data_IF_716093263734
#
_entry.id   IF_716093263734
#
_cell.length_a   1.000
_cell.length_b   1.000
_cell.length_c   1.000
_cell.angle_alpha   90.00
_cell.angle_beta   90.00
_cell.angle_gamma   90.00
#
_symmetry.space_group_name_H-M   'P 1'
#
loop_
_entity.id
_entity.type
_entity.pdbx_description
1 polymer ?
#
# COMPACT_ATOMS: atom_id res chain seq x y z
N UNK A 1 -25.89 12.04 -39.25
CA UNK A 1 -25.82 13.38 -39.80
C UNK A 1 -27.28 13.66 -40.57
N UNK A 2 -27.75 15.12 -40.45
CA UNK A 2 -27.13 16.29 -40.35
C UNK A 2 -26.95 16.75 -38.56
N UNK A 3 -26.42 17.97 -38.14
CA UNK A 3 -25.99 19.03 -37.46
C UNK A 3 -25.81 19.95 -37.85
N UNK A 4 -26.33 21.24 -37.70
CA UNK A 4 -26.51 22.57 -38.35
C UNK A 4 -26.55 23.59 -36.79
N UNK A 5 -25.84 24.75 -36.26
CA UNK A 5 -24.96 25.50 -37.11
C UNK A 5 -24.19 26.29 -36.10
N UNK A 6 -23.07 26.49 -36.29
CA UNK A 6 -22.70 28.04 -36.18
C UNK A 6 -22.57 28.70 -35.18
N UNK A 7 -21.64 29.23 -34.32
CA UNK A 7 -20.23 29.88 -34.74
C UNK A 7 -21.12 31.44 -34.37
N UNK A 8 -20.04 32.45 -33.67
CA UNK A 8 -19.75 33.64 -33.31
C UNK A 8 -19.13 34.24 -32.16
N UNK A 9 -17.97 35.21 -32.92
CA UNK A 9 -16.83 35.88 -32.27
C UNK A 9 -17.54 37.00 -31.16
N UNK A 10 -16.60 37.49 -30.56
CA UNK A 10 -16.60 38.81 -29.85
C UNK A 10 -15.65 39.02 -28.76
N UNK A 11 -14.50 39.39 -29.18
CA UNK A 11 -13.41 40.37 -28.22
C UNK A 11 -13.66 41.79 -28.75
N UNK A 12 -13.78 42.48 -27.49
CA UNK A 12 -14.17 43.56 -27.66
C UNK A 12 -13.00 44.37 -25.84
N UNK A 13 -11.87 44.67 -26.12
CA UNK A 13 -10.81 45.56 -25.61
C UNK A 13 -11.26 47.32 -25.44
N UNK A 14 -11.43 47.87 -24.78
CA UNK A 14 -11.35 49.70 -24.31
C UNK A 14 -10.69 49.73 -23.31
N UNK A 15 -9.43 50.59 -23.41
CA UNK A 15 -8.87 51.57 -22.35
C UNK A 15 -9.48 52.89 -22.43
N UNK A 16 -9.36 54.16 -20.75
CA UNK A 16 -9.17 54.54 -20.77
C UNK A 16 -9.91 55.59 -19.55
N UNK A 17 -9.58 56.37 -18.72
CA UNK A 17 -7.95 57.37 -19.05
C UNK A 17 -7.94 58.86 -17.80
N UNK A 18 -6.90 59.05 -17.71
CA UNK A 18 -7.17 60.84 -16.89
C UNK A 18 -6.82 60.94 -15.86
N UNK A 19 -6.38 61.41 -14.91
CA UNK A 19 -5.53 62.27 -14.59
C UNK A 19 -6.29 63.41 -13.93
N UNK A 20 -5.90 64.13 -12.88
CA UNK A 20 -5.14 65.70 -12.36
C UNK A 20 -6.43 66.09 -11.22
N UNK A 21 -6.37 66.99 -10.11
CA UNK A 21 -5.32 67.95 -9.88
C UNK A 21 -5.35 68.25 -8.35
N UNK A 22 -4.34 68.85 -7.49
CA UNK A 22 -4.56 70.38 -6.71
C UNK A 22 -5.40 70.31 -5.92
N UNK A 23 -5.48 70.53 -4.27
CA UNK A 23 -4.42 70.88 -2.86
C UNK A 23 -4.94 71.89 -2.39
N UNK A 24 -4.66 71.52 -0.97
CA UNK A 24 -4.79 72.63 -0.25
C UNK A 24 -4.51 72.21 1.14
N UNK A 25 -3.76 73.29 2.06
CA UNK A 25 -3.26 73.37 3.18
C UNK A 25 -4.18 74.01 4.29
N UNK A 26 -3.90 73.38 5.31
CA UNK A 26 -3.82 74.34 6.10
C UNK A 26 -3.06 73.83 7.62
N UNK A 27 -2.71 74.62 8.29
CA UNK A 27 -1.43 74.21 9.66
C UNK A 27 -2.04 74.01 10.45
N UNK A 28 -1.24 73.47 12.04
CA UNK A 28 -0.92 73.88 12.91
C UNK A 28 -1.16 72.34 13.90
N UNK A 29 -0.25 72.14 15.54
CA UNK A 29 1.17 72.61 15.88
C UNK A 29 1.45 71.81 16.84
N UNK A 30 2.78 71.39 17.19
CA UNK A 30 3.34 71.16 17.79
C UNK A 30 3.31 70.17 18.81
N UNK A 31 4.39 69.78 19.28
CA UNK A 31 4.94 68.84 20.88
C UNK A 31 5.32 67.54 19.97
N UNK A 32 6.34 66.44 20.36
CA UNK A 32 7.66 66.75 20.86
C UNK A 32 8.32 65.57 20.68
N UNK A 33 9.65 65.31 20.17
CA UNK A 33 10.77 65.43 21.38
C UNK A 33 12.22 64.60 20.48
N UNK A 34 12.96 65.37 20.75
CA UNK A 34 14.57 64.72 20.64
C UNK A 34 14.49 63.57 20.18
N UNK A 35 15.49 63.69 18.89
CA UNK A 35 15.91 62.32 18.30
C UNK A 35 17.40 61.56 19.36
N UNK A 36 17.22 60.15 18.95
CA UNK A 36 18.40 59.59 19.55
C UNK A 36 18.74 58.63 18.39
N UNK A 37 19.90 58.39 17.73
CA UNK A 37 20.17 57.12 16.48
C UNK A 37 20.74 56.24 17.43
N UNK A 38 19.83 55.05 17.20
CA UNK A 38 19.98 53.85 17.94
C UNK A 38 20.19 52.82 16.46
N UNK A 39 21.49 52.34 16.56
CA UNK A 39 21.49 51.06 15.73
C UNK A 39 20.99 50.05 15.56
N UNK A 40 20.52 49.45 14.87
CA UNK A 40 19.60 48.46 14.96
C UNK A 40 20.22 47.41 14.47
N UNK A 41 20.55 47.24 15.51
CA UNK A 41 20.96 45.41 15.36
C UNK A 41 20.19 44.59 14.92
N UNK A 42 20.03 44.50 13.81
CA UNK A 42 19.38 43.06 13.34
C UNK A 42 19.97 41.56 13.70
N UNK A 43 19.07 41.18 15.16
CA UNK A 43 18.95 40.00 15.20
C UNK A 43 18.59 39.04 14.53
N UNK A 44 19.07 38.53 13.33
CA UNK A 44 19.02 37.54 12.85
C UNK A 44 18.76 36.13 13.55
N UNK A 45 17.17 35.70 14.29
CA UNK A 45 16.72 35.02 14.72
C UNK A 45 16.42 34.10 13.32
N UNK A 46 17.84 33.13 13.43
CA UNK A 46 17.86 31.93 12.28
C UNK A 46 17.03 30.69 13.17
N UNK A 47 15.34 30.82 12.85
CA UNK A 47 15.15 29.67 13.33
C UNK A 47 15.52 28.71 12.66
N UNK A 48 16.34 27.88 14.16
CA UNK A 48 16.79 26.43 13.76
C UNK A 48 15.41 25.94 13.72
N UNK A 49 15.14 25.05 12.86
CA UNK A 49 13.77 24.45 12.62
C UNK A 49 14.80 23.17 12.87
N UNK A 50 14.81 22.49 13.98
CA UNK A 50 15.14 21.06 14.21
C UNK A 50 14.18 20.14 13.16
N UNK A 51 14.75 19.53 12.92
CA UNK A 51 14.37 18.62 12.11
C UNK A 51 14.09 17.70 12.82
N UNK A 52 13.25 17.15 13.17
CA UNK A 52 12.34 16.47 14.21
C UNK A 52 12.33 15.18 13.64
N UNK A 53 13.22 14.57 14.80
CA UNK A 53 13.72 13.16 13.49
C UNK A 53 12.27 12.29 14.08
N UNK A 54 11.43 12.09 12.43
CA UNK A 54 10.25 11.42 12.64
C UNK A 54 10.94 9.84 13.17
N UNK A 55 10.32 9.57 14.29
CA UNK A 55 10.39 8.48 14.96
C UNK A 55 10.84 7.11 13.63
N UNK A 56 11.98 6.51 14.13
CA UNK A 56 12.01 5.35 13.04
C UNK A 56 10.56 4.70 13.37
N UNK A 57 10.20 3.73 12.58
CA UNK A 57 8.64 2.65 12.94
C UNK A 57 9.22 1.72 13.50
N UNK A 58 7.91 1.54 14.53
CA UNK A 58 8.58 0.38 15.10
C UNK A 58 8.56 -1.13 14.80
N UNK A 59 9.40 -1.62 14.69
CA UNK A 59 9.50 -3.03 14.38
C UNK A 59 8.61 -4.31 14.82
N UNK A 60 7.72 -4.53 14.36
CA UNK A 60 6.72 -5.77 15.19
C UNK A 60 7.00 -6.98 14.71
N UNK A 61 7.13 -8.04 15.69
CA UNK A 61 7.17 -9.06 15.10
C UNK A 61 6.12 -9.95 14.43
N UNK A 62 6.28 -10.53 13.34
CA UNK A 62 5.29 -11.43 12.53
C UNK A 62 4.53 -12.21 13.20
N UNK A 63 3.29 -12.12 12.97
CA UNK A 63 2.21 -13.27 13.25
C UNK A 63 2.82 -14.54 13.35
N UNK A 64 3.39 -15.71 13.70
CA UNK A 64 3.15 -16.95 14.01
C UNK A 64 2.30 -17.94 12.77
N UNK A 65 2.10 -18.58 11.82
CA UNK A 65 1.84 -19.97 11.59
C UNK A 65 2.59 -20.83 10.97
N UNK A 66 1.92 -21.87 10.90
CA UNK A 66 3.40 -23.61 10.74
C UNK A 66 3.27 -23.23 9.02
N UNK A 67 4.61 -23.26 9.01
CA UNK A 67 4.76 -22.62 7.88
C UNK A 67 4.32 -24.03 6.31
N UNK A 68 4.35 -25.34 7.61
CA UNK A 68 4.58 -26.44 6.53
C UNK A 68 3.14 -27.43 7.47
N UNK A 69 1.87 -27.40 6.71
CA UNK A 69 0.73 -28.13 7.40
C UNK A 69 -0.57 -27.39 7.60
N UNK A 70 -1.18 -27.59 5.96
CA UNK A 70 -2.71 -26.79 6.51
C UNK A 70 -3.49 -28.54 7.46
N UNK A 71 -3.71 -27.83 8.30
CA UNK A 71 -4.55 -28.70 9.18
C UNK A 71 -5.50 -27.37 10.15
N UNK A 72 -4.79 -26.45 10.60
CA UNK A 72 -5.84 -25.59 11.46
C UNK A 72 -6.15 -24.28 10.79
N UNK A 73 -6.28 -24.00 9.42
CA UNK A 73 -7.26 -23.03 8.58
C UNK A 73 -6.39 -21.81 8.95
N UNK A 74 -5.49 -21.54 9.44
CA UNK A 74 -4.28 -20.22 9.51
C UNK A 74 -3.30 -20.08 8.77
N UNK A 75 -3.25 -21.39 7.62
CA UNK A 75 -2.11 -20.40 6.69
C UNK A 75 -2.88 -21.45 5.22
N UNK A 76 -2.45 -20.37 4.27
CA UNK A 76 -2.90 -20.16 3.27
C UNK A 76 -1.49 -19.45 1.79
N UNK A 77 -1.81 -19.90 0.82
CA UNK A 77 -0.85 -19.35 -0.46
C UNK A 77 -0.90 -17.96 -1.01
N UNK A 78 -0.07 -17.05 -1.07
CA UNK A 78 -0.12 -16.26 -1.57
C UNK A 78 1.09 -16.15 -2.85
N UNK A 79 0.97 -15.67 -3.98
CA UNK A 79 2.41 -15.93 -5.27
C UNK A 79 1.78 -15.86 -6.39
N UNK A 80 2.25 -16.04 -7.74
CA UNK A 80 2.16 -15.89 -8.56
C UNK A 80 2.17 -17.63 -9.94
N UNK A 81 1.63 -17.35 -10.97
CA UNK A 81 1.80 -18.57 -11.73
C UNK A 81 2.83 -18.96 -11.86
N UNK A 82 3.52 -20.06 -11.43
CA UNK A 82 4.97 -20.81 -12.10
C UNK A 82 5.85 -20.19 -11.23
N UNK A 83 5.74 -19.81 -9.92
CA UNK A 83 6.68 -19.24 -8.55
C UNK A 83 7.57 -20.83 -8.27
N UNK A 84 8.48 -20.71 -7.95
CA UNK A 84 9.06 -21.74 -7.57
C UNK A 84 8.31 -22.70 -6.36
N UNK A 85 7.86 -22.01 -5.28
CA UNK A 85 7.36 -22.21 -3.89
C UNK A 85 5.85 -20.82 -3.90
N UNK A 86 5.09 -20.79 -3.16
CA UNK A 86 4.13 -19.85 -3.15
C UNK A 86 4.30 -19.38 -1.85
N UNK A 87 4.71 -18.05 -1.22
CA UNK A 87 4.75 -17.46 -0.13
C UNK A 87 3.52 -18.25 1.18
N UNK A 88 3.66 -18.44 2.12
CA UNK A 88 2.44 -19.05 2.91
C UNK A 88 2.25 -17.86 3.90
N UNK A 89 0.80 -17.62 3.11
CA UNK A 89 0.39 -15.85 4.30
C UNK A 89 -0.28 -17.13 5.08
N UNK A 90 -0.41 -16.03 6.87
CA UNK A 90 -0.70 -16.73 7.57
C UNK A 90 -2.35 -15.83 8.16
N UNK A 91 -2.87 -16.15 9.04
CA UNK A 91 -4.03 -15.74 9.72
C UNK A 91 -4.39 -14.30 9.95
N UNK A 92 -3.05 -13.96 10.97
CA UNK A 92 -2.63 -12.56 11.04
C UNK A 92 -1.72 -11.65 10.45
N UNK A 93 -2.26 -11.67 8.81
CA UNK A 93 -1.70 -10.80 7.99
C UNK A 93 -0.50 -11.18 7.78
N UNK A 94 0.22 -11.73 8.43
CA UNK A 94 2.28 -12.12 8.18
C UNK A 94 2.17 -13.05 6.89
N UNK A 95 3.27 -13.17 6.84
CA UNK A 95 3.41 -14.42 5.37
C UNK A 95 5.15 -14.87 5.59
N UNK A 96 5.57 -16.19 5.18
CA UNK A 96 6.71 -16.63 5.21
C UNK A 96 7.07 -16.80 3.97
N UNK A 97 8.29 -16.43 2.94
CA UNK A 97 8.63 -16.20 2.07
C UNK A 97 9.91 -17.44 2.05
N UNK A 98 9.64 -18.73 0.95
CA UNK A 98 10.26 -19.71 1.15
C UNK A 98 11.22 -19.25 0.15
N UNK A 99 12.62 -20.40 -0.42
CA UNK A 99 13.15 -20.52 -1.19
C UNK A 99 14.45 -19.41 -1.18
N UNK A 100 15.35 -19.41 -0.03
CA UNK A 100 16.66 -18.71 -0.16
C UNK A 100 16.69 -17.20 0.57
N UNK A 101 15.20 -16.77 0.49
CA UNK A 101 14.97 -15.68 1.60
C UNK A 101 14.79 -16.29 2.73
N UNK A 102 14.13 -17.45 3.47
CA UNK A 102 13.52 -18.17 4.56
C UNK A 102 12.92 -17.40 5.51
N UNK A 103 12.28 -15.98 5.39
CA UNK A 103 12.19 -15.03 6.33
C UNK A 103 10.82 -14.96 6.15
N UNK A 104 10.20 -14.73 7.24
CA UNK A 104 8.56 -14.27 7.93
C UNK A 104 8.72 -13.06 7.63
N UNK A 105 7.47 -12.33 7.30
CA UNK A 105 7.13 -10.85 7.53
C UNK A 105 5.93 -10.84 7.77
N UNK A 106 5.30 -9.34 8.39
CA UNK A 106 4.13 -8.93 9.23
C UNK A 106 4.42 -7.41 9.51
N UNK A 107 3.10 -7.25 10.21
CA UNK A 107 2.87 -6.16 11.00
C UNK A 107 2.42 -6.22 12.58
N UNK A 108 3.34 -6.02 13.08
CA UNK A 108 2.91 -5.77 15.11
C UNK A 108 1.81 -5.29 15.30
N UNK A 109 1.16 -4.34 14.48
CA UNK A 109 -0.13 -3.71 15.07
C UNK A 109 -1.31 -5.29 14.81
N UNK A 110 -1.57 -6.96 14.51
CA UNK A 110 -2.05 -7.58 14.71
C UNK A 110 -2.18 -8.17 16.42
N UNK A 111 -3.08 -7.84 16.60
CA UNK A 111 -3.43 -8.23 18.46
C UNK A 111 -4.02 -9.62 19.00
N UNK A 112 -4.11 -10.41 17.55
CA UNK A 112 -5.02 -11.67 18.30
C UNK A 112 -6.70 -11.35 18.62
N UNK A 113 -7.10 -10.33 18.19
CA UNK A 113 -8.54 -10.51 18.41
C UNK A 113 -9.12 -10.50 17.41
N UNK A 114 -10.70 -11.26 17.39
CA UNK A 114 -11.60 -12.04 16.46
C UNK A 114 -10.86 -11.40 15.03
N UNK A 115 -10.65 -12.19 14.16
CA UNK A 115 -10.15 -12.16 13.27
C UNK A 115 -11.17 -12.38 11.81
N UNK A 116 -11.56 -11.84 10.43
CA UNK A 116 -12.10 -12.23 9.99
C UNK A 116 -10.70 -12.42 8.73
N UNK A 117 -11.04 -13.22 7.74
CA UNK A 117 -9.94 -13.74 6.70
C UNK A 117 -10.68 -14.15 5.53
N UNK A 118 -10.51 -13.75 4.70
CA UNK A 118 -10.84 -14.03 3.29
C UNK A 118 -10.15 -13.56 1.93
N UNK A 119 -10.14 -14.33 0.60
CA UNK A 119 -10.39 -13.45 -0.42
C UNK A 119 -10.64 -11.99 -1.14
N UNK A 120 -9.87 -11.02 -1.66
CA UNK A 120 -10.59 -10.08 -2.12
C UNK A 120 -11.09 -11.00 -3.14
N UNK A 121 -12.40 -9.56 -3.09
CA UNK A 121 -13.26 -10.28 -4.04
C UNK A 121 -13.93 -11.53 -4.31
N UNK A 122 -13.41 -12.35 -3.13
CA UNK A 122 -14.10 -13.96 -2.69
C UNK A 122 -13.47 -14.40 -3.18
N UNK A 123 -12.41 -14.23 -4.72
CA UNK A 123 -11.47 -15.44 -5.38
C UNK A 123 -10.34 -14.67 -5.47
N UNK A 124 -9.87 -13.67 -5.76
CA UNK A 124 -8.31 -13.39 -5.70
C UNK A 124 -7.30 -14.00 -4.93
N UNK A 125 -6.17 -14.30 -5.42
CA UNK A 125 -5.24 -14.71 -4.96
C UNK A 125 -4.73 -13.06 -3.72
N UNK A 126 -5.43 -12.55 -2.48
CA UNK A 126 -4.93 -11.47 -2.08
C UNK A 126 -5.82 -11.46 -0.90
N UNK A 127 -4.92 -12.19 0.70
CA UNK A 127 -5.68 -12.66 1.57
C UNK A 127 -5.91 -11.08 2.39
N UNK A 128 -7.15 -10.68 2.61
CA UNK A 128 -7.14 -9.97 3.43
C UNK A 128 -7.90 -10.64 4.69
N UNK A 129 -7.27 -9.96 5.90
CA UNK A 129 -7.01 -10.33 6.97
C UNK A 129 -7.44 -9.03 7.94
N UNK A 130 -9.03 -8.97 8.48
CA UNK A 130 -9.62 -7.78 9.12
C UNK A 130 -9.79 -8.29 10.77
N UNK A 131 -9.73 -7.32 11.46
CA UNK A 131 -9.76 -7.01 12.93
C UNK A 131 -9.96 -5.95 13.42
N UNK A 132 -10.20 -5.57 14.81
CA UNK A 132 -10.19 -4.37 15.05
C UNK A 132 -9.09 -4.08 16.19
N UNK A 133 -8.44 -2.95 16.29
CA UNK A 133 -7.15 -2.41 17.45
C UNK A 133 -7.65 -1.09 17.94
N UNK A 134 -7.52 -1.50 19.29
CA UNK A 134 -8.40 -0.41 20.15
C UNK A 134 -10.44 0.11 19.36
N UNK A 135 -10.16 1.24 18.90
CA UNK A 135 -11.33 1.84 18.38
C UNK A 135 -11.41 1.38 16.87
N UNK A 136 -9.96 1.69 16.13
CA UNK A 136 -9.83 1.74 14.66
C UNK A 136 -10.46 -0.08 13.77
N UNK A 137 -10.34 0.39 13.55
CA UNK A 137 -10.76 -0.73 12.21
C UNK A 137 -9.25 -1.03 11.21
N UNK A 138 -8.74 -2.26 11.48
CA UNK A 138 -8.01 -2.78 10.52
C UNK A 138 -7.86 -3.74 9.37
N UNK A 139 -7.41 -3.29 8.78
CA UNK A 139 -7.28 -4.60 7.68
C UNK A 139 -5.81 -4.55 6.98
N UNK A 140 -5.59 -6.13 7.15
CA UNK A 140 -4.01 -6.46 6.30
C UNK A 140 -3.94 -7.11 4.77
N UNK A 141 -3.63 -6.46 4.04
CA UNK A 141 -3.91 -7.69 2.07
C UNK A 141 -2.93 -7.53 1.93
N UNK A 142 -2.47 -8.76 1.54
CA UNK A 142 -0.92 -9.90 1.01
C UNK A 142 -1.68 -10.16 -0.46
N UNK A 143 -0.55 -9.70 -1.64
CA UNK A 143 -1.13 -10.56 -2.69
C UNK A 143 0.54 -10.25 -3.87
N UNK A 144 1.22 -11.65 -4.50
CA UNK A 144 1.59 -11.77 -5.08
C UNK A 144 1.31 -11.10 -6.67
N UNK A 145 2.31 -10.17 -7.20
CA UNK A 145 2.56 -10.00 -8.47
C UNK A 145 3.96 -10.39 -9.02
N UNK A 146 4.17 -10.41 -10.71
CA UNK A 146 4.73 -10.83 -11.53
C UNK A 146 5.59 -9.41 -11.77
N UNK A 147 6.72 -9.00 -11.64
CA UNK A 147 7.36 -7.71 -11.31
C UNK A 147 8.72 -7.86 -12.65
N UNK A 148 9.19 -7.37 -13.58
CA UNK A 148 10.52 -7.35 -14.09
C UNK A 148 11.10 -6.02 -13.86
N UNK A 149 12.69 -6.03 -13.06
CA UNK A 149 13.48 -5.27 -12.50
C UNK A 149 14.62 -5.53 -13.25
N UNK A 150 15.09 -4.74 -14.10
CA UNK A 150 16.34 -4.65 -14.36
C UNK A 150 16.38 -5.84 -15.30
N UNK A 151 15.36 -5.99 -16.16
CA UNK A 151 14.96 -6.98 -16.98
C UNK A 151 15.01 -8.26 -16.28
N UNK A 152 15.12 -9.17 -15.20
CA UNK A 152 14.64 -9.96 -14.39
C UNK A 152 13.15 -9.98 -14.40
N UNK A 153 12.63 -11.37 -14.13
CA UNK A 153 11.48 -10.95 -13.38
C UNK A 153 11.01 -11.78 -12.11
N UNK A 154 10.79 -11.17 -11.07
CA UNK A 154 10.35 -11.69 -9.79
C UNK A 154 9.26 -12.07 -9.60
N UNK A 155 8.91 -12.62 -8.65
CA UNK A 155 7.62 -12.15 -7.43
C UNK A 155 7.49 -11.41 -6.54
N UNK A 156 7.08 -10.51 -6.42
CA UNK A 156 6.88 -9.13 -5.66
C UNK A 156 5.87 -9.56 -4.48
N UNK A 157 5.78 -9.47 -3.18
CA UNK A 157 4.32 -9.51 -2.46
C UNK A 157 4.17 -7.88 -1.98
N UNK A 158 2.98 -7.57 -2.35
CA UNK A 158 2.80 -6.18 -1.87
C UNK A 158 1.99 -6.31 -0.81
N UNK A 159 1.67 -5.64 0.42
CA UNK A 159 1.06 -5.40 1.49
C UNK A 159 0.29 -4.06 1.84
N UNK A 160 -0.66 -4.15 2.13
CA UNK A 160 -1.14 -2.31 2.77
C UNK A 160 -1.93 -2.92 3.97
N UNK A 161 -1.85 -2.17 4.70
CA UNK A 161 -2.43 -1.88 6.32
C UNK A 161 -3.00 -0.81 5.94
N UNK A 162 -4.63 -1.04 6.16
CA UNK A 162 -5.43 -0.10 6.12
C UNK A 162 -6.09 0.22 7.61
N UNK A 163 -6.19 1.70 7.90
CA UNK A 163 -6.23 1.81 9.43
C UNK A 163 -7.99 2.31 9.17
N UNK A 164 -8.97 2.68 9.33
CA UNK A 164 -10.33 3.13 9.33
C UNK A 164 -10.46 3.22 10.57
N UNK A 165 -11.06 4.95 11.26
CA UNK A 165 -11.40 5.17 12.22
C UNK A 165 -12.65 5.53 12.40
N UNK A 166 -13.42 4.98 12.96
CA UNK A 166 -14.93 5.26 12.81
C UNK A 166 -15.40 5.90 13.74
N UNK A 167 -14.66 6.83 14.62
CA UNK A 167 -15.20 7.88 15.93
C UNK A 167 -14.75 9.58 15.49
N UNK A 168 -15.10 10.37 16.10
CA UNK A 168 -14.99 11.45 16.13
C UNK A 168 -13.58 12.52 16.66
N UNK A 169 -12.75 11.66 17.09
CA UNK A 169 -11.31 11.53 17.51
C UNK A 169 -10.58 11.27 16.81
N UNK A 170 -9.06 11.94 16.41
CA UNK A 170 -7.98 11.09 16.10
C UNK A 170 -7.65 9.85 16.78
N UNK A 171 -7.33 8.82 16.25
CA UNK A 171 -7.09 7.61 16.68
C UNK A 171 -5.35 7.55 16.17
N UNK A 172 -4.47 7.10 17.03
CA UNK A 172 -3.12 6.37 16.62
C UNK A 172 -2.94 5.02 16.40
N UNK A 173 -2.73 4.29 15.08
CA UNK A 173 -2.47 3.15 14.95
C UNK A 173 -1.13 3.12 13.99
N UNK A 174 -0.25 2.75 14.85
CA UNK A 174 1.33 2.18 13.74
C UNK A 174 1.06 0.79 13.25
N UNK A 175 1.36 0.52 11.96
CA UNK A 175 1.66 -0.71 11.45
C UNK A 175 2.22 -1.48 12.15
N UNK A 176 3.64 -0.88 12.30
CA UNK A 176 4.89 -2.22 12.85
C UNK A 176 5.28 -2.72 11.54
N UNK A 177 5.61 -2.86 10.97
CA UNK A 177 6.32 -3.84 9.87
C UNK A 177 7.38 -3.90 10.38
N UNK A 178 7.30 -5.56 9.84
CA UNK A 178 8.88 -6.32 10.16
C UNK A 178 10.13 -5.76 9.89
N UNK A 179 11.30 -6.00 9.77
CA UNK A 179 12.34 -5.68 9.08
C UNK A 179 11.98 -6.55 7.48
N UNK A 180 13.20 -5.61 6.76
CA UNK A 180 13.13 -6.05 5.07
C UNK A 180 11.83 -5.34 4.09
N UNK A 181 10.59 -5.21 4.84
CA UNK A 181 9.76 -4.40 4.50
C UNK A 181 9.79 -3.42 3.78
N UNK A 182 10.08 -2.66 2.57
CA UNK A 182 10.03 -1.86 1.93
C UNK A 182 8.82 -1.09 1.72
N UNK A 183 8.65 0.07 2.28
CA UNK A 183 7.68 0.97 2.05
C UNK A 183 7.64 1.45 0.71
N UNK A 184 5.71 1.55 0.72
CA UNK A 184 5.79 2.32 -1.09
C UNK A 184 5.49 3.63 -0.55
N UNK A 185 5.09 4.14 0.50
CA UNK A 185 4.38 5.20 0.72
C UNK A 185 4.80 5.95 1.74
N UNK A 186 4.66 7.47 2.06
CA UNK A 186 5.14 7.77 3.70
C UNK A 186 3.11 8.37 4.20
N UNK A 187 3.05 7.58 5.27
CA UNK A 187 1.61 7.65 6.03
C UNK A 187 1.21 7.65 7.63
N UNK A 188 0.49 8.48 7.60
CA UNK A 188 0.68 9.35 9.14
C UNK A 188 0.23 8.25 9.94
N UNK A 189 0.39 7.72 11.05
CA UNK A 189 0.06 6.83 12.20
C UNK A 189 -1.45 7.22 12.91
N UNK A 190 -1.09 8.17 12.77
CA UNK A 190 -2.60 9.10 13.10
C UNK A 190 -3.88 9.46 12.08
N UNK A 191 -4.91 8.79 12.00
CA UNK A 191 -5.43 8.83 11.61
C UNK A 191 -6.93 9.02 11.95
N UNK A 192 -7.29 10.64 11.21
CA UNK A 192 -8.30 11.72 11.45
C UNK A 192 -9.76 10.94 11.36
N UNK A 193 -10.68 11.70 12.63
CA UNK A 193 -12.03 11.35 12.82
C UNK A 193 -12.55 10.65 11.36
N UNK A 194 -13.12 9.56 11.34
CA UNK A 194 -13.82 8.90 10.00
C UNK A 194 -13.12 9.39 8.59
N UNK A 195 -11.73 8.84 8.96
CA UNK A 195 -10.52 9.33 8.05
C UNK A 195 -9.98 7.40 8.01
N UNK A 196 -9.67 7.38 6.72
CA UNK A 196 -8.75 5.77 6.17
C UNK A 196 -7.39 6.36 5.79
N UNK A 197 -6.09 5.45 6.62
CA UNK A 197 -4.91 5.74 6.44
C UNK A 197 -4.31 4.66 5.82
N UNK A 198 -3.57 4.53 4.57
CA UNK A 198 -2.94 3.21 3.73
C UNK A 198 -1.07 3.06 4.26
N UNK A 199 -1.20 2.18 4.32
CA UNK A 199 0.40 1.94 5.10
C UNK A 199 0.38 0.81 3.75
N UNK A 200 1.70 1.00 2.74
CA UNK A 200 1.88 0.04 1.74
C UNK A 200 3.67 -0.49 1.42
N UNK A 201 3.56 -1.18 1.41
CA UNK A 201 4.97 -2.00 1.43
C UNK A 201 4.82 -3.45 0.68
N UNK A 202 6.10 -3.46 0.13
CA UNK A 202 6.93 -4.34 -0.64
C UNK A 202 8.00 -5.09 -0.71
N UNK A 203 8.09 -6.35 -0.80
CA UNK A 203 9.40 -7.27 -0.66
C UNK A 203 9.50 -8.26 -1.69
N UNK A 204 10.87 -8.83 -2.09
CA UNK A 204 10.76 -9.66 -2.87
C UNK A 204 9.73 -10.99 -2.47
N UNK A 205 9.93 -12.14 -3.41
CA UNK A 205 9.14 -13.70 -2.63
C UNK A 205 10.14 -14.57 -3.45
N UNK A 206 10.07 -14.65 -5.02
CA UNK A 206 10.81 -15.65 -5.66
C UNK A 206 11.35 -15.01 -7.32
N UNK A 207 12.26 -15.63 -7.73
CA UNK A 207 12.39 -15.20 -8.81
C UNK A 207 12.56 -16.77 -10.35
N UNK A 208 11.91 -17.26 -9.87
CA UNK A 208 11.30 -18.32 -10.73
C UNK A 208 12.31 -19.62 -11.22
N UNK A 209 13.02 -19.99 -9.85
CA UNK A 209 14.03 -20.57 -9.64
C UNK A 209 15.49 -19.83 -10.52
N UNK A 210 15.57 -19.24 -10.97
CA UNK A 210 16.82 -18.45 -11.08
C UNK A 210 17.71 -17.63 -9.82
N UNK A 211 19.16 -17.84 -10.18
CA UNK A 211 19.90 -17.50 -9.44
C UNK A 211 20.56 -15.81 -9.42
N UNK A 212 20.08 -14.70 -10.37
CA UNK A 212 20.52 -13.31 -10.35
C UNK A 212 20.13 -12.88 -8.68
N UNK A 213 20.64 -11.34 -8.82
CA UNK A 213 20.98 -10.53 -7.51
C UNK A 213 19.26 -10.32 -6.96
N UNK A 214 19.02 -10.55 -5.60
CA UNK A 214 17.80 -10.55 -5.01
C UNK A 214 17.59 -8.68 -5.64
N UNK A 215 16.44 -8.13 -5.80
CA UNK A 215 16.18 -6.66 -6.10
C UNK A 215 16.57 -6.01 -4.73
N UNK A 216 17.44 -4.61 -5.09
CA UNK A 216 17.63 -3.46 -3.77
C UNK A 216 16.46 -2.44 -3.40
N UNK A 217 16.11 -2.60 -2.08
CA UNK A 217 15.19 -1.56 -1.69
C UNK A 217 14.81 -0.50 -2.26
N UNK A 218 15.58 0.17 -3.07
CA UNK A 218 15.46 1.36 -4.38
C UNK A 218 15.07 0.73 -5.37
N UNK A 219 15.33 -0.50 -6.07
CA UNK A 219 14.35 -1.02 -7.10
C UNK A 219 13.20 -1.38 -7.07
N UNK A 220 12.59 -1.90 -5.61
CA UNK A 220 11.42 -2.34 -4.85
C UNK A 220 10.48 -1.06 -4.41
N UNK A 221 11.26 -0.11 -4.10
CA UNK A 221 10.58 1.23 -4.09
C UNK A 221 10.23 2.11 -5.12
N UNK A 222 10.34 1.86 -6.64
CA UNK A 222 10.67 2.03 -8.01
C UNK A 222 9.61 1.01 -8.24
N UNK A 223 9.54 -0.14 -7.62
CA UNK A 223 8.74 -1.23 -8.79
C UNK A 223 7.39 -1.07 -8.96
N UNK A 224 6.81 0.09 -8.44
CA UNK A 224 5.46 0.62 -8.73
C UNK A 224 4.45 0.20 -7.45
N UNK A 225 3.24 1.02 -7.49
CA UNK A 225 2.36 1.04 -6.01
C UNK A 225 1.60 0.19 -5.85
N UNK A 226 1.05 0.15 -4.42
CA UNK A 226 0.32 -1.47 -4.63
C UNK A 226 -1.12 -1.03 -5.41
N UNK A 227 -1.80 -0.17 -5.59
CA UNK A 227 -3.12 -0.21 -6.52
C UNK A 227 -2.73 -0.59 -8.17
N UNK A 228 -1.23 -0.11 -8.31
CA UNK A 228 -1.33 -0.74 -9.74
C UNK A 228 -0.96 -1.70 -9.36
N UNK A 229 -0.52 -2.88 -8.89
CA UNK A 229 -0.17 -3.76 -8.97
C UNK A 229 -1.52 -4.94 -8.40
N UNK A 230 -1.82 -4.55 -7.56
CA UNK A 230 -3.26 -5.19 -7.61
C UNK A 230 -3.76 -5.06 -8.54
N UNK A 231 -4.26 -4.34 -9.24
CA UNK A 231 -5.02 -4.29 -10.77
C UNK A 231 -4.07 -5.07 -11.66
N UNK A 232 -3.18 -5.34 -11.93
CA UNK A 232 -1.95 -6.26 -12.50
C UNK A 232 -2.53 -7.89 -12.36
N UNK A 233 -2.57 -8.05 -10.81
CA UNK A 233 -2.18 -9.16 -10.74
C UNK A 233 -4.12 -9.47 -10.86
N UNK A 234 -5.09 -8.91 -10.66
CA UNK A 234 -6.32 -8.88 -11.00
C UNK A 234 -6.82 -9.36 -11.99
N UNK A 235 -6.23 -8.26 -13.32
CA UNK A 235 -6.74 -8.58 -14.90
C UNK A 235 -5.69 -9.93 -15.32
N UNK A 236 -4.68 -10.26 -14.77
CA UNK A 236 -4.23 -11.64 -15.02
C UNK A 236 -5.16 -12.52 -14.62
N UNK A 237 -5.17 -12.56 -13.62
CA UNK A 237 -6.02 -13.99 -12.81
C UNK A 237 -7.11 -13.92 -13.77
N UNK A 238 -7.69 -12.93 -13.96
CA UNK A 238 -8.89 -12.66 -14.54
C UNK A 238 -9.33 -13.32 -16.22
N UNK A 239 -8.16 -13.12 -16.76
CA UNK A 239 -7.94 -13.19 -17.70
C UNK A 239 -7.32 -14.74 -18.14
N UNK A 240 -6.84 -15.55 -16.96
CA UNK A 240 -6.70 -17.08 -16.99
C UNK A 240 -7.89 -17.33 -16.36
N UNK A 241 -9.18 -16.79 -15.65
CA UNK A 241 -10.30 -17.04 -15.69
C UNK A 241 -11.67 -17.52 -16.89
N UNK A 242 -10.96 -16.07 -17.82
CA UNK A 242 -12.03 -16.38 -18.90
C UNK A 242 -11.89 -17.48 -19.45
N UNK A 243 -10.63 -17.91 -19.80
CA UNK A 243 -10.29 -19.35 -20.45
C UNK A 243 -10.89 -20.33 -20.28
N UNK A 244 -11.94 -20.31 -18.65
CA UNK A 244 -12.09 -21.71 -18.68
C UNK A 244 -13.82 -21.40 -18.14
N UNK A 245 -14.49 -22.62 -18.11
CA UNK A 245 -16.15 -23.03 -18.44
C UNK A 245 -16.46 -22.14 -17.08
N UNK A 246 -17.54 -21.33 -16.97
CA UNK A 246 -17.97 -20.55 -15.79
C UNK A 246 -19.42 -20.55 -15.41
N UNK A 247 -19.65 -21.57 -14.25
CA UNK A 247 -20.55 -22.19 -13.70
C UNK A 247 -21.34 -21.00 -13.21
N UNK A 248 -22.62 -21.01 -13.50
CA UNK A 248 -23.71 -20.19 -13.32
C UNK A 248 -24.61 -21.06 -12.36
N UNK A 249 -24.19 -20.64 -10.60
CA UNK A 249 -24.85 -21.66 -9.44
C UNK A 249 -25.86 -20.32 -8.76
N UNK A 250 -26.65 -20.29 -8.26
CA UNK A 250 -27.52 -19.66 -7.23
C UNK A 250 -26.67 -19.00 -5.95
N UNK A 251 -25.50 -19.95 -5.63
CA UNK A 251 -24.72 -19.70 -4.40
C UNK A 251 -23.45 -18.99 -5.14
N UNK A 252 -23.56 -17.79 -4.79
CA UNK A 252 -22.01 -16.64 -5.65
C UNK A 252 -20.74 -17.62 -5.19
N UNK A 253 -21.19 -18.14 -3.93
CA UNK A 253 -19.58 -18.50 -2.92
C UNK A 253 -19.00 -19.70 -3.75
N UNK A 254 -20.19 -20.77 -4.26
CA UNK A 254 -19.49 -21.77 -4.85
C UNK A 254 -18.87 -21.73 -6.08
N UNK A 255 -19.65 -20.24 -6.80
CA UNK A 255 -18.52 -19.60 -8.05
C UNK A 255 -17.20 -18.97 -7.85
N UNK A 256 -17.20 -18.50 -6.45
CA UNK A 256 -15.91 -18.23 -6.16
C UNK A 256 -14.67 -18.98 -5.54
N UNK A 257 -15.03 -20.02 -5.36
CA UNK A 257 -14.50 -21.23 -4.41
C UNK A 257 -13.88 -22.20 -5.46
N UNK A 258 -14.54 -21.92 -6.79
CA UNK A 258 -14.32 -22.49 -7.99
C UNK A 258 -13.29 -21.93 -8.41
N UNK A 259 -13.48 -20.69 -8.58
CA UNK A 259 -12.25 -19.69 -9.10
C UNK A 259 -10.89 -19.68 -8.44
N UNK A 260 -11.39 -19.27 -7.05
CA UNK A 260 -9.99 -19.56 -6.31
C UNK A 260 -9.25 -20.41 -6.01
N UNK A 261 -9.89 -22.22 -6.07
CA UNK A 261 -9.33 -23.23 -6.19
C UNK A 261 -8.63 -23.47 -7.62
N UNK A 262 -9.17 -22.84 -8.99
CA UNK A 262 -8.12 -22.67 -9.81
C UNK A 262 -6.73 -22.21 -10.05
N UNK A 263 -6.87 -21.06 -8.93
CA UNK A 263 -5.89 -19.80 -8.99
C UNK A 263 -4.94 -20.58 -8.08
N UNK A 264 -5.37 -20.55 -6.99
CA UNK A 264 -4.12 -21.33 -5.80
C UNK A 264 -3.52 -22.61 -6.23
N UNK A 265 -4.20 -23.72 -6.89
CA UNK A 265 -3.99 -24.58 -7.68
C UNK A 265 -2.72 -24.65 -8.50
N UNK A 266 -2.68 -23.21 -9.25
CA UNK A 266 -1.64 -22.26 -10.28
C UNK A 266 -0.43 -22.09 -9.69
N UNK A 267 -0.74 -21.26 -8.23
CA UNK A 267 0.27 -20.85 -7.29
C UNK A 267 0.61 -22.27 -6.72
N UNK A 268 0.22 -22.77 -6.28
CA UNK A 268 1.01 -24.23 -5.44
C UNK A 268 2.01 -25.26 -6.46
N UNK A 269 1.14 -25.02 -8.05
CA UNK A 269 2.28 -25.65 -9.06
C UNK A 269 3.79 -25.05 -9.60
N UNK A 270 4.82 -26.05 -8.95
CA UNK A 270 6.16 -25.57 -9.70
C UNK A 270 6.25 -26.32 -10.80
N UNK A 271 6.23 -25.72 -11.71
CA UNK A 271 6.44 -25.86 -13.18
C UNK A 271 4.96 -27.10 -13.62
N UNK A 272 4.97 -28.79 -13.61
CA UNK A 272 4.38 -29.40 -13.49
C UNK A 272 4.13 -30.47 -12.15
N UNK A 273 4.56 -29.97 -10.91
CA UNK A 273 4.36 -30.43 -9.61
C UNK A 273 3.91 -30.26 -9.20
N UNK A 274 2.23 -30.35 -8.49
CA UNK A 274 1.03 -30.31 -7.95
C UNK A 274 1.97 -29.84 -6.06
N UNK A 275 2.20 -29.05 -5.75
CA UNK A 275 2.79 -28.95 -4.24
C UNK A 275 1.45 -28.74 -3.02
N UNK A 276 0.47 -29.55 -3.61
CA UNK A 276 -0.90 -29.86 -2.89
C UNK A 276 -0.52 -30.52 -1.49
N UNK A 277 0.05 -30.23 -0.71
CA UNK A 277 0.36 -30.48 0.45
C UNK A 277 0.87 -31.67 0.96
N UNK A 278 2.12 -31.54 1.40
CA UNK A 278 2.97 -31.86 2.17
C UNK A 278 4.58 -32.15 1.59
N UNK A 279 5.34 -31.40 1.98
CA UNK A 279 6.70 -31.55 2.33
C UNK A 279 7.05 -33.45 2.31
N UNK A 280 7.23 -33.80 1.43
CA UNK A 280 8.18 -35.43 1.81
C UNK A 280 9.21 -35.00 2.55
N UNK A 281 9.30 -35.74 3.67
CA UNK A 281 10.87 -35.65 4.04
C UNK A 281 11.83 -35.90 3.23
N UNK A 282 12.50 -34.88 2.85
CA UNK A 282 13.69 -35.45 2.02
C UNK A 282 15.20 -35.51 3.47
N UNK A 283 14.95 -36.39 3.95
CA UNK A 283 15.96 -36.78 5.04
C UNK A 283 17.29 -36.71 4.99
N UNK A 284 17.91 -35.81 5.49
CA UNK A 284 19.42 -36.19 6.11
C UNK A 284 19.42 -35.91 7.85
#
# INVERSE_FOLDING_TARGET
MPATDAADEGDVTNLGGSVGRTGDRRRRTLRGRVGAVIAALTCSFVMIGGAGQTPAAATGTPYPCKATGGSNGDASAIGWLGNGHGATACLGGSFYVPNGIDQSYGFGVYNNSATTWTNAQGYLPALVTGFKEGQARVTITNFGDQVTLGGHSYVLIYSRVSVTNPTWRPVTVDPQPSSGLTALNTASTTVAPHGTVNHDYVVAADRFGASYAWPTTEQLAAAGGYDQHFGHMKRFWDGQLSKLASPQLPDRKLVDAYRAGFIYTQINRSGNALNTGTPTSTSC
#
